data_IF_803985636516
#
_entry.id   IF_803985636516
#
_cell.length_a   1.000
_cell.length_b   1.000
_cell.length_c   1.000
_cell.angle_alpha   90.00
_cell.angle_beta   90.00
_cell.angle_gamma   90.00
#
_symmetry.space_group_name_H-M   'P 1'
#
loop_
_entity.id
_entity.type
_entity.pdbx_description
1 polymer ?
#
# COMPACT_ATOMS: atom_id res chain seq x y z
N UNK A 1 10.28 -0.88 -25.72
CA UNK A 1 10.01 -1.58 -24.43
C UNK A 1 8.73 -0.26 -24.51
N UNK A 2 7.74 -0.95 -23.09
CA UNK A 2 6.42 -0.69 -23.44
C UNK A 2 6.80 0.28 -21.69
N UNK A 3 6.35 1.61 -21.32
CA UNK A 3 6.77 2.54 -20.31
C UNK A 3 6.45 2.30 -18.98
N UNK A 4 6.02 1.20 -18.73
CA UNK A 4 5.57 0.49 -17.59
C UNK A 4 6.56 -0.47 -16.63
N UNK A 5 7.90 -0.77 -17.55
CA UNK A 5 8.83 -1.35 -16.52
C UNK A 5 9.38 -0.58 -15.54
N UNK A 6 9.01 0.86 -15.69
CA UNK A 6 9.70 1.99 -14.78
C UNK A 6 8.84 2.21 -13.34
N UNK A 7 7.71 1.83 -13.39
CA UNK A 7 6.88 2.01 -12.24
C UNK A 7 7.39 1.19 -10.91
N UNK A 8 7.73 1.26 -10.39
CA UNK A 8 8.22 0.80 -8.85
C UNK A 8 7.18 0.42 -8.28
N UNK A 9 6.81 -1.43 -8.43
CA UNK A 9 6.15 -2.40 -8.02
C UNK A 9 5.84 -1.91 -6.23
N UNK A 10 3.98 -1.49 -5.93
CA UNK A 10 3.76 -1.53 -4.67
C UNK A 10 2.69 -2.29 -4.53
N UNK A 11 2.42 -2.44 -3.46
CA UNK A 11 1.55 -3.28 -2.41
C UNK A 11 1.40 -2.47 -1.13
N UNK A 12 0.00 -2.23 -0.95
CA UNK A 12 -0.75 -1.37 -0.15
C UNK A 12 -1.61 -2.48 0.94
N UNK A 13 -1.40 -2.64 1.98
CA UNK A 13 -2.13 -3.74 3.00
C UNK A 13 -3.24 -2.95 3.83
N UNK A 14 -4.24 -3.75 3.71
CA UNK A 14 -5.00 -2.55 4.74
C UNK A 14 -6.02 -3.66 5.82
N UNK A 15 -5.99 -3.63 6.82
CA UNK A 15 -6.46 -4.34 7.99
C UNK A 15 -6.99 -3.60 9.32
N UNK A 16 -8.01 -4.08 9.74
CA UNK A 16 -9.01 -3.75 10.77
C UNK A 16 -8.22 -3.48 12.24
N UNK A 17 -7.09 -3.97 12.53
CA UNK A 17 -6.45 -4.39 13.74
C UNK A 17 -5.07 -4.70 12.98
N UNK A 18 -4.15 -3.61 13.67
CA UNK A 18 -3.00 -4.00 13.71
C UNK A 18 -1.88 -3.74 14.87
N UNK A 19 -1.44 -4.66 15.13
CA UNK A 19 -0.54 -5.43 16.32
C UNK A 19 0.87 -5.12 15.84
N UNK A 20 1.93 -4.48 17.12
CA UNK A 20 3.29 -4.32 16.35
C UNK A 20 3.96 -5.73 16.07
N UNK A 21 3.44 -7.29 16.80
CA UNK A 21 4.45 -8.39 15.83
C UNK A 21 3.68 -8.88 15.01
N UNK A 22 2.43 -8.72 14.41
CA UNK A 22 2.21 -9.21 13.24
C UNK A 22 2.77 -7.91 12.39
N UNK A 23 3.08 -6.97 12.59
CA UNK A 23 3.67 -5.73 11.49
C UNK A 23 5.55 -6.35 11.26
N UNK A 24 5.59 -6.50 12.01
CA UNK A 24 7.47 -6.98 12.40
C UNK A 24 7.38 -8.26 11.84
N UNK A 25 6.33 -9.24 11.51
CA UNK A 25 6.43 -10.34 10.69
C UNK A 25 6.34 -9.98 9.26
N UNK A 26 5.34 -8.90 9.04
CA UNK A 26 4.74 -8.67 7.70
C UNK A 26 6.17 -7.80 7.20
N UNK A 27 6.74 -7.20 7.59
CA UNK A 27 7.64 -6.33 7.70
C UNK A 27 9.06 -6.97 7.11
N UNK A 28 9.28 -7.79 8.49
CA UNK A 28 10.72 -9.08 7.91
C UNK A 28 10.31 -9.70 6.31
N UNK A 29 9.47 -10.39 6.82
CA UNK A 29 8.90 -11.02 4.97
C UNK A 29 8.90 -10.07 3.37
N UNK A 30 8.02 -9.26 4.19
CA UNK A 30 8.23 -8.23 2.21
C UNK A 30 9.52 -7.19 2.53
N UNK A 31 10.23 -7.17 3.13
CA UNK A 31 11.85 -6.85 2.98
C UNK A 31 12.62 -8.04 2.51
N UNK A 32 12.63 -9.39 2.32
CA UNK A 32 13.21 -10.90 2.06
C UNK A 32 12.93 -9.92 0.77
N UNK A 33 11.39 -10.09 0.28
CA UNK A 33 11.36 -10.23 -1.25
C UNK A 33 11.12 -8.57 -1.80
N UNK A 34 12.43 -7.93 -1.06
CA UNK A 34 13.02 -6.70 -1.84
C UNK A 34 11.81 -5.29 -1.40
N UNK A 35 10.99 -5.75 -0.67
CA UNK A 35 10.06 -4.64 -0.74
C UNK A 35 10.32 -3.29 0.85
N UNK A 36 10.35 -2.29 0.64
CA UNK A 36 10.37 -1.35 1.92
C UNK A 36 9.02 -0.53 2.06
N UNK A 37 8.52 -0.60 3.35
CA UNK A 37 7.75 0.17 3.93
C UNK A 37 7.69 2.01 3.57
N UNK A 38 6.16 2.33 2.54
CA UNK A 38 6.68 3.52 2.19
C UNK A 38 5.55 4.36 3.72
N UNK A 39 6.20 5.32 4.11
CA UNK A 39 4.78 5.89 4.92
C UNK A 39 4.61 5.94 6.60
N UNK A 40 3.75 6.40 6.96
CA UNK A 40 3.76 5.50 8.04
C UNK A 40 2.28 5.01 8.31
N UNK A 41 1.73 3.84 9.00
CA UNK A 41 0.57 3.36 9.26
C UNK A 41 -0.45 4.08 10.20
N UNK A 42 -1.29 4.58 9.77
CA UNK A 42 -2.33 5.08 10.34
C UNK A 42 -3.63 4.64 9.81
N UNK A 43 -4.82 4.73 10.90
CA UNK A 43 -6.61 4.58 10.28
C UNK A 43 -6.76 5.59 9.39
N UNK A 44 -7.28 5.30 9.05
CA UNK A 44 -8.41 5.44 7.60
C UNK A 44 -9.43 4.98 7.12
N UNK A 45 -10.46 6.31 6.99
CA UNK A 45 -12.17 5.78 5.73
C UNK A 45 -11.58 6.22 4.82
N UNK A 46 -11.51 4.94 3.70
CA UNK A 46 -11.16 5.11 2.40
C UNK A 46 -12.73 5.63 1.58
N UNK A 47 -12.37 6.49 0.77
CA UNK A 47 -13.62 6.92 -0.41
C UNK A 47 -13.54 6.35 -1.96
N UNK A 48 -14.09 5.90 -2.57
CA UNK A 48 -14.14 5.83 -3.86
C UNK A 48 -15.42 6.67 -4.63
N UNK A 49 -13.99 7.54 -5.48
CA UNK A 49 -14.09 7.72 -6.65
C UNK A 49 -14.96 7.35 -7.77
N UNK A 50 -15.74 7.96 -8.17
CA UNK A 50 -16.59 6.85 -9.93
C UNK A 50 -16.90 8.28 -10.82
N UNK A 51 -16.19 9.05 -11.46
CA UNK A 51 -16.07 9.74 -12.61
C UNK A 51 -16.77 11.28 -11.81
N UNK A 52 -17.80 11.69 -12.38
CA UNK A 52 -18.34 12.28 -11.82
C UNK A 52 -19.14 12.44 -10.62
N UNK A 53 -19.44 11.30 -10.53
CA UNK A 53 -20.37 11.07 -8.62
C UNK A 53 -19.73 11.60 -8.12
N UNK A 54 -20.64 12.20 -6.59
CA UNK A 54 -20.17 12.41 -5.03
C UNK A 54 -19.14 10.98 -4.92
N UNK A 55 -18.04 11.44 -3.86
CA UNK A 55 -17.14 10.29 -3.63
C UNK A 55 -18.66 9.26 -2.34
N UNK A 56 -17.81 8.30 -2.55
CA UNK A 56 -18.71 6.99 -1.65
C UNK A 56 -18.26 6.49 -0.80
N UNK A 57 -18.46 5.88 0.15
CA UNK A 57 -17.41 5.10 1.45
C UNK A 57 -17.20 3.75 0.80
N UNK A 58 -15.83 3.53 0.61
CA UNK A 58 -15.13 2.23 0.41
C UNK A 58 -15.38 1.09 1.96
N UNK A 59 -15.16 0.22 1.98
CA UNK A 59 -15.61 -0.44 2.82
C UNK A 59 -16.21 -0.48 3.79
N UNK A 60 -17.18 -0.25 3.33
CA UNK A 60 -18.87 0.05 4.71
C UNK A 60 -18.27 1.18 5.21
N UNK A 61 -17.51 1.98 4.95
CA UNK A 61 -17.12 3.23 5.85
C UNK A 61 -16.66 2.83 6.85
N UNK A 62 -16.13 1.85 7.11
CA UNK A 62 -15.14 1.43 8.44
C UNK A 62 -13.64 1.98 8.56
N UNK A 63 -13.47 2.21 9.51
CA UNK A 63 -11.50 2.53 9.36
C UNK A 63 -10.90 1.49 9.31
N UNK A 64 -9.81 1.11 8.47
CA UNK A 64 -8.69 0.49 8.41
C UNK A 64 -7.29 1.06 8.29
N UNK A 65 -6.57 0.09 9.12
CA UNK A 65 -5.40 0.51 8.77
C UNK A 65 -4.43 0.46 7.33
N UNK A 66 -3.41 1.28 6.70
CA UNK A 66 -2.98 1.06 5.80
C UNK A 66 -1.23 0.97 5.99
N UNK A 67 -0.66 0.26 5.48
CA UNK A 67 0.90 0.18 4.83
C UNK A 67 0.87 -0.16 3.80
N UNK A 68 1.95 0.74 2.89
CA UNK A 68 2.40 0.75 2.25
C UNK A 68 3.64 0.15 1.40
N UNK A 69 3.72 -0.70 0.46
CA UNK A 69 5.25 -1.24 0.30
C UNK A 69 5.70 -1.35 -1.28
N UNK A 70 6.61 -0.69 -1.04
CA UNK A 70 7.16 -0.46 -2.57
C UNK A 70 8.58 -1.30 -2.64
N UNK A 71 8.50 -1.66 -3.85
CA UNK A 71 9.84 -2.61 -4.11
C UNK A 71 10.78 -1.68 -5.29
N UNK A 72 12.38 -1.27 -5.07
CA UNK A 72 13.30 -1.05 -5.96
C UNK A 72 13.88 -1.61 -6.54
N UNK A 73 13.12 -2.58 -7.55
CA UNK A 73 13.45 -3.16 -8.83
C UNK A 73 13.01 -2.49 -10.40
N UNK A 74 13.21 -1.29 -10.15
CA UNK A 74 13.84 -0.93 -11.64
C UNK A 74 14.69 0.31 -11.48
N UNK A 75 15.97 0.06 -12.07
CA UNK A 75 17.50 1.07 -12.32
C UNK A 75 16.70 2.43 -13.11
N UNK A 76 17.05 3.75 -12.72
CA UNK A 76 16.40 4.27 -14.19
C UNK A 76 17.05 4.12 -14.96
N UNK A 77 16.52 3.94 -16.50
CA UNK A 77 17.36 3.96 -17.34
C UNK A 77 18.32 5.26 -17.84
N UNK A 78 19.59 4.85 -17.59
CA UNK A 78 20.29 6.41 -18.16
C UNK A 78 20.26 6.07 -19.43
#
# INVERSE_FOLDING_TARGET
>A
MSKDDDIPERITVLAKDFTPAAMEFHRRNMSARGYRMEGQIAPRVYMLLEGESEPQPLLDGEEYYSVTFVRKDTPPSQ
#
